data_IF_596199551180
#
_entry.id   IF_596199551180
#
_cell.length_a   1.000
_cell.length_b   1.000
_cell.length_c   1.000
_cell.angle_alpha   90.00
_cell.angle_beta   90.00
_cell.angle_gamma   90.00
#
_symmetry.space_group_name_H-M   'P 1'
#
loop_
_entity.id
_entity.type
_entity.pdbx_description
1 polymer ?
#
# COMPACT_ATOMS: atom_id res chain seq x y z
N UNK A 1 -6.12 -35.11 -8.26
CA UNK A 1 -5.49 -33.86 -8.71
C UNK A 1 -5.44 -32.94 -7.79
N UNK A 2 -4.85 -32.48 -7.34
CA UNK A 2 -4.82 -31.63 -6.22
C UNK A 2 -4.18 -30.10 -6.26
N UNK A 3 -4.61 -29.22 -5.73
CA UNK A 3 -3.69 -27.95 -6.11
C UNK A 3 -2.02 -28.25 -5.39
N UNK A 4 -1.27 -27.12 -6.25
CA UNK A 4 0.00 -27.18 -5.64
C UNK A 4 -0.36 -26.32 -4.06
N UNK A 5 -0.31 -26.47 -2.81
CA UNK A 5 -0.61 -26.01 -1.14
C UNK A 5 0.63 -25.43 -1.20
N UNK A 6 0.34 -24.04 -0.47
CA UNK A 6 1.67 -23.40 0.38
C UNK A 6 1.14 -23.07 1.87
N UNK A 7 1.32 -23.95 2.80
CA UNK A 7 1.11 -24.12 4.15
C UNK A 7 1.89 -22.71 4.55
N UNK A 8 0.85 -21.64 5.41
CA UNK A 8 1.15 -20.62 6.31
C UNK A 8 1.44 -20.91 7.48
N UNK A 9 1.85 -19.86 8.64
CA UNK A 9 2.51 -20.53 10.07
C UNK A 9 1.15 -20.44 11.04
N UNK A 10 -0.24 -19.93 10.30
CA UNK A 10 -1.36 -20.00 11.26
C UNK A 10 -1.99 -21.06 10.84
N UNK A 11 -1.87 -21.76 9.71
CA UNK A 11 -2.91 -23.34 9.84
C UNK A 11 -3.45 -22.90 8.48
N UNK A 12 -3.50 -21.53 7.49
CA UNK A 12 -3.76 -21.54 6.52
C UNK A 12 -2.98 -22.11 5.14
N UNK A 13 -3.55 -22.40 4.10
CA UNK A 13 -3.37 -22.51 2.56
C UNK A 13 -3.44 -21.43 1.82
N UNK A 14 -2.63 -21.39 0.55
CA UNK A 14 -2.32 -20.79 -0.28
C UNK A 14 -2.07 -21.63 -1.53
N UNK A 15 -3.01 -21.02 -2.68
CA UNK A 15 -2.68 -21.65 -4.00
C UNK A 15 -2.37 -20.48 -5.12
N UNK A 16 -1.89 -20.59 -5.87
CA UNK A 16 -1.81 -19.81 -6.91
C UNK A 16 -2.38 -20.29 -8.44
N UNK A 17 -2.95 -19.94 -9.03
CA UNK A 17 -3.65 -20.23 -10.51
C UNK A 17 -2.74 -20.45 -11.48
N UNK A 18 -1.63 -19.39 -11.42
CA UNK A 18 -0.75 -19.73 -12.36
C UNK A 18 -0.02 -20.76 -12.34
N UNK A 19 0.02 -22.27 -11.04
CA UNK A 19 0.23 -23.08 -11.39
C UNK A 19 -0.23 -24.31 -11.61
N UNK A 20 -1.98 -23.91 -12.26
CA UNK A 20 -2.71 -24.92 -12.66
C UNK A 20 -2.51 -24.81 -14.28
N UNK A 21 -2.49 -26.33 -15.13
CA UNK A 21 -2.67 -26.60 -16.20
C UNK A 21 -4.01 -25.95 -17.31
N UNK A 22 -4.02 -25.78 -18.25
CA UNK A 22 -5.23 -25.58 -18.86
C UNK A 22 -6.62 -26.29 -18.90
N UNK A 23 -6.28 -27.14 -18.37
CA UNK A 23 -7.50 -28.24 -18.45
C UNK A 23 -8.34 -28.21 -16.80
N UNK A 24 -7.72 -27.62 -15.99
CA UNK A 24 -7.51 -27.05 -14.75
C UNK A 24 -8.30 -25.93 -14.31
N UNK A 25 -7.70 -25.09 -15.14
CA UNK A 25 -8.85 -23.93 -15.43
C UNK A 25 -9.80 -23.48 -16.16
N UNK A 26 -10.31 -25.14 -16.74
CA UNK A 26 -11.78 -25.09 -17.43
C UNK A 26 -13.01 -24.57 -16.25
N UNK A 27 -13.60 -23.94 -16.50
CA UNK A 27 -14.36 -23.97 -14.89
C UNK A 27 -15.10 -25.12 -14.69
N UNK A 28 -15.72 -25.76 -15.39
CA UNK A 28 -16.60 -27.16 -14.99
C UNK A 28 -15.18 -27.81 -14.10
N UNK A 29 -14.54 -28.15 -14.60
CA UNK A 29 -13.23 -28.90 -13.98
C UNK A 29 -12.24 -28.42 -12.91
N UNK A 30 -12.92 -26.75 -12.90
CA UNK A 30 -12.14 -26.28 -11.84
C UNK A 30 -13.12 -26.47 -10.37
N UNK A 31 -14.68 -25.92 -10.95
CA UNK A 31 -15.22 -26.33 -9.91
C UNK A 31 -15.17 -27.36 -8.91
N UNK A 32 -15.15 -28.63 -9.79
CA UNK A 32 -14.92 -29.62 -8.95
C UNK A 32 -13.82 -30.09 -8.54
N UNK A 33 -12.90 -29.38 -8.92
CA UNK A 33 -11.46 -29.13 -7.63
C UNK A 33 -11.68 -28.59 -6.36
N UNK A 34 -12.15 -27.49 -6.97
CA UNK A 34 -11.90 -26.47 -5.69
C UNK A 34 -13.27 -27.09 -4.52
N UNK A 35 -14.35 -27.45 -5.16
CA UNK A 35 -15.54 -27.70 -4.68
C UNK A 35 -14.74 -29.31 -3.20
N UNK A 36 -14.36 -30.28 -4.20
CA UNK A 36 -13.50 -31.52 -3.66
C UNK A 36 -12.15 -30.66 -2.74
N UNK A 37 -11.67 -29.33 -2.72
CA UNK A 37 -10.49 -29.77 -2.00
C UNK A 37 -11.04 -28.63 -0.62
N UNK A 38 -12.05 -28.12 -0.70
CA UNK A 38 -12.57 -26.99 0.39
C UNK A 38 -13.53 -28.34 1.64
N UNK A 39 -13.32 -29.51 1.07
CA UNK A 39 -14.10 -30.46 2.18
C UNK A 39 -13.46 -30.99 2.04
N UNK A 40 -11.49 -31.71 1.94
CA UNK A 40 -10.29 -32.05 2.20
C UNK A 40 -9.57 -31.13 3.13
N UNK A 41 -9.56 -29.23 2.89
CA UNK A 41 -9.68 -28.79 3.53
C UNK A 41 -9.67 -28.43 5.12
N UNK A 42 -11.33 -28.64 5.20
CA UNK A 42 -12.02 -28.61 6.48
C UNK A 42 -11.59 -29.82 7.04
N UNK A 43 -11.45 -31.26 6.89
CA UNK A 43 -11.34 -31.92 7.24
C UNK A 43 -9.92 -32.34 8.11
N UNK A 44 -9.55 -31.54 7.51
CA UNK A 44 -7.33 -30.96 8.09
C UNK A 44 -7.45 -29.99 9.27
N UNK A 45 -8.66 -29.36 8.89
CA UNK A 45 -8.71 -28.17 9.99
C UNK A 45 -8.12 -26.91 9.80
N UNK A 46 -7.75 -26.95 8.45
CA UNK A 46 -7.62 -25.44 7.84
C UNK A 46 -8.41 -24.62 7.87
N UNK A 47 -8.44 -23.54 8.39
CA UNK A 47 -9.05 -22.05 8.32
C UNK A 47 -8.66 -21.38 6.92
N UNK A 48 -7.75 -20.80 6.57
CA UNK A 48 -7.78 -19.78 5.97
C UNK A 48 -7.58 -20.39 4.56
N UNK A 49 -8.33 -20.51 3.71
CA UNK A 49 -7.74 -20.36 2.34
C UNK A 49 -7.93 -19.16 1.46
N UNK A 50 -6.31 -19.03 0.74
CA UNK A 50 -5.92 -18.15 0.00
C UNK A 50 -6.10 -18.27 -1.38
N UNK A 51 -6.59 -17.76 -2.35
CA UNK A 51 -5.95 -18.27 -3.98
C UNK A 51 -5.56 -16.88 -4.19
N UNK A 52 -4.71 -17.03 -4.94
CA UNK A 52 -3.71 -15.72 -6.19
C UNK A 52 -4.20 -15.94 -7.02
N UNK A 53 -5.03 -15.19 -8.22
CA UNK A 53 -6.12 -15.64 -9.14
C UNK A 53 -4.86 -14.62 -10.28
N UNK A 54 -4.23 -15.08 -11.07
CA UNK A 54 -3.00 -14.20 -11.85
C UNK A 54 -4.47 -13.51 -12.80
N UNK A 55 -4.30 -12.20 -13.83
CA UNK A 55 -5.01 -11.84 -14.29
C UNK A 55 -5.96 -12.54 -15.87
N UNK A 56 -4.57 -13.45 -15.96
CA UNK A 56 -5.13 -14.54 -16.97
C UNK A 56 -5.66 -15.66 -16.74
N UNK A 57 -6.59 -15.60 -15.48
CA UNK A 57 -7.35 -16.88 -14.84
C UNK A 57 -8.67 -16.07 -14.61
N UNK A 58 -8.43 -14.72 -14.56
CA UNK A 58 -9.80 -14.24 -14.35
C UNK A 58 -11.20 -14.62 -14.69
N UNK A 59 -11.06 -15.92 -15.36
CA UNK A 59 -12.18 -16.32 -15.60
C UNK A 59 -12.41 -17.05 -14.65
N UNK A 60 -11.92 -18.20 -13.57
CA UNK A 60 -12.24 -18.53 -12.44
C UNK A 60 -12.73 -17.71 -11.28
N UNK A 61 -12.55 -16.25 -11.66
CA UNK A 61 -12.90 -15.39 -10.41
C UNK A 61 -14.73 -16.20 -9.68
N UNK A 62 -15.64 -15.97 -10.58
CA UNK A 62 -16.85 -16.28 -10.39
C UNK A 62 -16.89 -17.84 -10.13
N UNK A 63 -16.30 -18.57 -10.50
CA UNK A 63 -16.84 -19.72 -9.40
C UNK A 63 -16.10 -19.85 -8.00
N UNK A 64 -14.97 -19.16 -8.32
CA UNK A 64 -14.31 -18.65 -6.33
C UNK A 64 -15.31 -17.87 -5.44
N UNK A 65 -16.38 -17.07 -6.25
CA UNK A 65 -17.37 -16.57 -5.91
C UNK A 65 -18.53 -17.62 -5.43
N UNK A 66 -19.24 -18.18 -6.37
CA UNK A 66 -19.96 -19.11 -5.97
C UNK A 66 -19.38 -20.12 -5.34
N UNK A 67 -18.50 -20.38 -5.34
CA UNK A 67 -17.48 -21.62 -3.94
C UNK A 67 -17.82 -20.24 -1.96
N UNK A 68 -18.09 -19.55 -2.20
CA UNK A 68 -18.20 -18.21 -1.23
C UNK A 68 -16.60 -17.68 -1.40
N UNK A 69 -15.47 -17.78 -2.33
CA UNK A 69 -14.76 -17.03 -1.73
C UNK A 69 -14.94 -15.21 -1.65
N UNK A 70 -14.48 -14.70 -1.27
CA UNK A 70 -14.30 -13.31 -1.06
C UNK A 70 -13.12 -12.77 -1.09
N UNK A 71 -13.47 -11.49 -1.83
CA UNK A 71 -11.96 -10.28 -2.53
C UNK A 71 -11.29 -9.95 -1.06
N UNK A 72 -10.02 -9.96 -1.49
CA UNK A 72 -9.62 -9.25 -0.14
C UNK A 72 -8.17 -8.14 -0.62
N UNK A 73 -8.22 -8.41 -1.92
CA UNK A 73 -6.67 -7.35 -2.38
C UNK A 73 -6.05 -7.53 -3.59
N UNK A 74 -5.89 -6.25 -4.48
CA UNK A 74 -4.88 -6.70 -5.63
C UNK A 74 -4.17 -6.03 -6.12
N UNK A 75 -3.80 -6.17 -6.91
CA UNK A 75 -2.21 -5.60 -7.63
C UNK A 75 -2.67 -5.66 -9.22
N UNK A 76 -1.69 -5.10 -10.16
CA UNK A 76 -2.20 -4.77 -11.20
C UNK A 76 -2.11 -6.36 -11.90
N UNK A 77 -1.62 -7.39 -11.49
CA UNK A 77 -1.60 -8.31 -12.16
C UNK A 77 -2.07 -9.54 -11.96
N UNK A 78 -2.98 -9.36 -10.26
CA UNK A 78 -3.15 -10.53 -9.50
C UNK A 78 -4.14 -10.07 -8.58
N UNK A 79 -5.32 -10.64 -8.23
CA UNK A 79 -6.65 -10.70 -7.33
C UNK A 79 -5.95 -11.93 -6.28
N UNK A 80 -6.31 -11.36 -5.20
CA UNK A 80 -6.37 -12.32 -4.37
C UNK A 80 -7.90 -12.99 -3.25
N UNK A 81 -8.67 -13.65 -3.21
CA UNK A 81 -10.09 -14.02 -3.24
C UNK A 81 -8.94 -14.75 -1.46
N UNK A 82 -10.24 -14.96 -0.19
CA UNK A 82 -9.75 -15.91 0.46
C UNK A 82 -11.02 -16.15 1.22
N UNK A 83 -11.22 -17.76 1.33
CA UNK A 83 -12.30 -18.06 2.47
C UNK A 83 -11.63 -18.33 3.80
N UNK A 84 -12.47 -18.40 4.82
CA UNK A 84 -12.98 -18.97 5.91
C UNK A 84 -13.68 -19.86 5.94
N UNK A 85 -12.71 -21.16 6.56
CA UNK A 85 -13.88 -22.17 6.49
C UNK A 85 -14.20 -22.87 7.79
N UNK A 86 -13.81 -22.28 9.09
CA UNK A 86 -14.67 -22.39 10.42
C UNK A 86 -15.70 -21.73 10.53
N UNK A 87 -16.44 -22.03 11.07
CA UNK A 87 -17.89 -21.59 11.53
C UNK A 87 -18.10 -20.32 12.57
N UNK A 88 -17.08 -20.16 13.08
CA UNK A 88 -16.24 -19.20 13.81
C UNK A 88 -16.00 -17.69 12.66
N UNK A 89 -15.95 -16.17 13.65
CA UNK A 89 -15.46 -15.04 12.61
C UNK A 89 -14.42 -14.84 12.31
N UNK A 90 -14.12 -15.15 11.06
CA UNK A 90 -12.72 -14.90 10.71
C UNK A 90 -11.60 -14.64 11.11
N UNK A 91 -10.70 -14.53 11.09
CA UNK A 91 -9.22 -14.26 12.03
C UNK A 91 -8.40 -13.33 10.91
N UNK A 92 -8.88 -13.48 9.70
CA UNK A 92 -7.73 -13.60 8.34
C UNK A 92 -7.46 -12.04 8.30
N UNK A 93 -5.86 -11.67 8.82
CA UNK A 93 -6.05 -10.02 8.69
C UNK A 93 -6.31 -9.29 7.09
N UNK A 94 -6.70 -8.49 7.51
CA UNK A 94 -7.70 -7.20 6.44
C UNK A 94 -6.40 -6.57 6.20
N UNK A 95 -6.17 -6.27 4.43
CA UNK A 95 -5.25 -5.74 4.18
C UNK A 95 -5.04 -4.50 4.27
N UNK A 96 -4.10 -4.15 3.75
CA UNK A 96 -3.74 -2.49 4.26
C UNK A 96 -4.49 -1.62 3.58
N UNK A 97 -4.98 -0.70 4.18
CA UNK A 97 -6.20 0.00 4.67
C UNK A 97 -5.68 1.67 5.12
N UNK A 98 -4.97 1.63 4.94
CA UNK A 98 -4.14 3.14 5.55
C UNK A 98 -2.64 3.81 4.86
N UNK A 99 -3.15 4.80 3.94
CA UNK A 99 -2.03 5.76 3.24
C UNK A 99 -1.30 6.09 4.18
N UNK A 100 0.22 6.54 3.93
CA UNK A 100 1.51 7.46 4.47
C UNK A 100 1.69 8.16 3.66
N UNK A 101 1.93 9.55 4.31
CA UNK A 101 2.63 10.60 3.81
C UNK A 101 2.93 11.09 4.67
N UNK A 102 4.02 11.66 4.30
CA UNK A 102 5.38 12.57 4.70
C UNK A 102 5.70 13.60 4.43
N UNK A 103 5.99 14.57 5.56
CA UNK A 103 6.26 16.02 4.94
C UNK A 103 7.49 16.37 5.36
N UNK A 104 8.38 16.80 4.86
CA UNK A 104 10.01 17.62 5.37
C UNK A 104 9.82 19.09 5.81
N UNK A 105 10.28 19.10 7.46
CA UNK A 105 10.46 19.99 7.96
C UNK A 105 12.17 20.36 7.83
N UNK A 106 12.49 21.33 7.16
CA UNK A 106 13.69 21.31 6.54
C UNK A 106 14.59 22.69 7.31
N UNK A 107 15.24 22.28 7.84
CA UNK A 107 16.20 23.50 8.35
C UNK A 107 17.15 23.47 8.04
N UNK A 108 17.71 24.85 7.62
CA UNK A 108 19.37 25.31 6.99
C UNK A 108 20.00 25.87 8.38
N UNK A 109 21.33 26.24 8.29
CA UNK A 109 22.30 26.44 9.02
C UNK A 109 21.83 27.78 9.52
N UNK A 110 21.10 28.72 8.93
CA UNK A 110 20.46 29.84 9.64
C UNK A 110 19.48 29.87 10.38
N UNK A 111 18.49 28.55 10.74
CA UNK A 111 17.81 28.26 11.42
C UNK A 111 16.69 28.55 10.20
N UNK A 112 16.57 28.72 8.89
CA UNK A 112 15.80 29.17 8.49
C UNK A 112 14.66 27.98 7.81
N UNK A 113 13.32 27.60 7.48
CA UNK A 113 12.64 26.80 7.31
C UNK A 113 12.54 26.97 5.73
N UNK A 114 12.23 25.64 5.15
CA UNK A 114 12.21 25.66 3.32
C UNK A 114 10.69 25.22 3.42
N UNK A 115 10.00 26.15 2.41
CA UNK A 115 8.59 25.75 2.34
C UNK A 115 8.10 25.95 0.91
N UNK A 116 7.48 25.39 0.43
CA UNK A 116 6.90 25.09 -0.93
C UNK A 116 5.57 25.72 -1.24
N UNK A 117 5.01 26.33 -2.48
CA UNK A 117 3.34 26.31 -3.03
C UNK A 117 3.32 25.43 -4.29
N UNK A 118 2.13 24.67 -4.41
CA UNK A 118 1.67 23.73 -4.74
C UNK A 118 1.36 24.32 -7.03
N UNK A 119 1.69 24.19 -7.42
CA UNK A 119 0.94 24.79 -8.75
C UNK A 119 -0.36 24.82 -8.72
N UNK A 120 -0.85 22.99 -8.59
CA UNK A 120 -2.34 22.56 -8.38
C UNK A 120 -2.75 21.73 -7.36
N UNK A 121 -4.15 21.92 -6.70
CA UNK A 121 -3.89 21.29 -5.08
C UNK A 121 -5.09 21.47 -4.42
N UNK A 122 -5.04 21.21 -3.12
CA UNK A 122 -6.66 21.79 -2.39
C UNK A 122 -6.14 22.82 -1.44
N UNK A 123 -4.74 23.03 -1.57
CA UNK A 123 -4.18 23.46 -0.53
C UNK A 123 -2.76 24.97 -1.20
N UNK A 124 -3.05 26.20 -1.54
CA UNK A 124 -2.15 26.74 -2.89
C UNK A 124 -1.55 27.96 -1.58
N UNK A 125 -1.86 27.26 -0.20
CA UNK A 125 -0.79 28.43 0.68
C UNK A 125 1.10 27.49 0.68
N UNK A 126 1.31 28.33 1.87
CA UNK A 126 3.06 27.78 2.02
C UNK A 126 2.67 26.39 2.62
N UNK A 127 3.28 25.61 2.63
CA UNK A 127 3.44 24.14 2.97
C UNK A 127 4.87 23.58 2.98
N UNK A 128 5.07 22.71 3.73
CA UNK A 128 6.20 22.13 3.97
C UNK A 128 6.24 20.82 2.58
N UNK A 129 7.25 20.84 1.90
CA UNK A 129 7.48 19.80 0.74
C UNK A 129 7.41 18.29 1.44
N UNK A 130 6.35 17.77 0.28
CA UNK A 130 6.24 15.95 1.20
C UNK A 130 4.94 15.57 -0.08
N UNK A 131 4.61 14.43 0.45
CA UNK A 131 3.77 13.78 -0.53
C UNK A 131 3.54 11.67 0.04
N UNK A 132 3.64 10.68 -1.00
CA UNK A 132 2.95 9.56 -0.25
C UNK A 132 4.02 9.16 -0.31
N UNK A 133 4.01 8.18 0.35
CA UNK A 133 4.91 7.16 0.99
C UNK A 133 5.21 5.90 -0.47
N UNK A 134 6.15 5.57 -1.39
CA UNK A 134 6.18 4.46 -2.45
C UNK A 134 6.65 2.73 -1.64
N UNK A 135 5.88 2.00 -2.38
CA UNK A 135 6.13 0.63 -1.32
C UNK A 135 8.12 0.37 -1.43
N UNK A 136 7.94 -0.16 -0.13
CA UNK A 136 9.72 -0.15 0.20
C UNK A 136 10.26 1.02 0.55
N UNK A 137 10.04 1.73 0.99
CA UNK A 137 10.15 2.80 1.20
C UNK A 137 9.79 3.36 2.71
N UNK A 138 11.27 3.71 3.85
CA UNK A 138 10.95 4.12 5.06
C UNK A 138 10.43 5.66 4.75
N UNK A 139 9.85 5.85 6.15
CA UNK A 139 9.42 7.38 6.14
C UNK A 139 10.30 8.37 6.13
N UNK A 140 11.21 8.21 6.65
CA UNK A 140 13.02 8.96 6.05
C UNK A 140 13.06 9.68 4.87
N UNK A 141 12.83 8.17 4.05
CA UNK A 141 13.67 7.80 2.41
C UNK A 141 12.18 8.75 1.87
N UNK A 142 11.01 8.52 1.95
CA UNK A 142 9.81 9.56 1.43
C UNK A 142 10.57 10.79 1.54
N UNK A 143 10.55 11.24 2.77
CA UNK A 143 10.70 12.84 3.44
C UNK A 143 12.45 13.18 2.23
N UNK A 144 12.96 12.38 2.42
CA UNK A 144 14.46 12.95 1.43
C UNK A 144 14.14 12.97 0.20
N UNK A 145 13.39 12.10 -0.61
CA UNK A 145 12.83 12.01 -1.81
C UNK A 145 11.46 12.99 -2.39
N UNK A 146 10.70 12.86 -1.76
CA UNK A 146 10.19 14.50 -2.05
C UNK A 146 10.16 15.94 -1.74
N UNK A 147 10.88 16.17 -0.72
CA UNK A 147 11.82 17.48 -0.69
C UNK A 147 12.34 17.48 -2.09
N UNK A 148 13.72 16.35 -2.49
CA UNK A 148 14.35 16.61 -3.30
C UNK A 148 13.42 16.70 -4.63
N UNK A 149 12.65 15.78 -5.14
CA UNK A 149 11.68 16.57 -6.06
C UNK A 149 11.19 17.33 -6.24
N UNK A 150 9.98 17.47 -5.08
CA UNK A 150 9.41 19.05 -5.51
C UNK A 150 10.76 20.50 -5.80
N UNK A 151 11.80 20.56 -4.54
CA UNK A 151 11.80 21.60 -4.35
C UNK A 151 13.81 21.62 -4.81
N UNK A 152 14.55 20.47 -5.17
CA UNK A 152 15.79 20.14 -5.38
C UNK A 152 16.56 20.22 -4.31
N UNK A 153 16.17 20.28 -3.16
CA UNK A 153 17.47 20.65 -1.95
C UNK A 153 17.24 19.10 -1.38
N UNK A 154 18.76 18.87 -1.22
CA UNK A 154 18.95 17.24 -0.63
C UNK A 154 19.12 17.87 1.11
N UNK A 155 18.43 16.81 1.65
CA UNK A 155 18.30 16.61 3.07
C UNK A 155 18.22 15.39 3.45
N UNK A 156 18.37 15.42 4.84
CA UNK A 156 18.75 13.95 5.82
C UNK A 156 17.61 14.21 6.57
N UNK A 157 16.84 13.22 6.80
CA UNK A 157 15.46 12.92 8.08
C UNK A 157 15.95 12.52 8.90
N UNK A 158 16.08 13.33 10.40
CA UNK A 158 16.88 12.96 12.01
C UNK A 158 15.71 12.63 12.86
N UNK A 159 14.74 12.96 12.27
CA UNK A 159 13.63 12.60 13.50
C UNK A 159 12.08 12.55 13.19
N UNK A 160 11.06 11.97 13.90
CA UNK A 160 9.83 12.43 13.24
C UNK A 160 9.28 13.06 14.60
N UNK A 161 9.37 14.45 14.51
CA UNK A 161 8.46 15.17 15.50
C UNK A 161 7.03 14.82 15.56
N UNK A 162 5.98 14.78 14.95
CA UNK A 162 4.85 14.31 14.95
C UNK A 162 3.99 13.64 13.74
N UNK A 163 2.76 13.47 13.91
CA UNK A 163 1.97 12.35 12.94
C UNK A 163 0.67 12.81 13.24
N UNK A 164 -0.60 13.38 12.12
CA UNK A 164 -1.50 13.33 11.98
C UNK A 164 -2.37 11.64 11.76
N UNK A 165 -3.14 11.16 12.23
CA UNK A 165 -4.11 10.13 11.73
C UNK A 165 -5.28 10.44 11.13
N UNK A 166 -6.11 10.55 10.14
CA UNK A 166 -7.43 11.38 9.70
C UNK A 166 -8.10 9.44 9.00
N UNK A 167 -9.49 9.79 9.79
CA UNK A 167 -10.18 8.23 9.35
C UNK A 167 -10.51 8.04 7.44
N UNK A 168 -10.40 9.26 7.02
CA UNK A 168 -11.06 8.82 5.35
C UNK A 168 -9.73 9.96 4.85
N UNK A 169 -9.17 9.36 3.98
CA UNK A 169 -8.33 9.98 3.07
C UNK A 169 -9.38 10.39 1.57
N UNK A 170 -8.41 10.37 0.38
CA UNK A 170 -9.07 10.44 -0.64
C UNK A 170 -10.12 9.05 -1.48
N UNK A 171 -9.35 8.08 -0.67
CA UNK A 171 -10.37 7.03 -0.85
C UNK A 171 -11.30 6.29 0.06
N UNK A 172 -12.62 5.98 -0.42
CA UNK A 172 -13.08 5.11 0.40
C UNK A 172 -12.87 4.51 1.10
N UNK A 173 -13.01 4.40 2.63
CA UNK A 173 -12.64 3.35 3.88
C UNK A 173 -11.02 3.08 4.12
N UNK A 174 -10.60 4.22 3.76
CA UNK A 174 -8.76 4.40 3.71
C UNK A 174 -8.30 5.54 4.54
N UNK A 175 -7.71 5.32 5.61
CA UNK A 175 -7.33 6.33 6.59
C UNK A 175 -5.96 6.92 6.11
N UNK A 176 -5.63 7.84 6.83
CA UNK A 176 -4.39 8.34 6.22
C UNK A 176 -3.68 9.00 7.39
N UNK A 177 -2.00 8.53 7.44
CA UNK A 177 -1.24 8.75 8.28
C UNK A 177 0.13 9.53 8.11
N UNK A 178 0.19 11.00 8.65
CA UNK A 178 0.71 11.89 7.62
C UNK A 178 1.99 12.22 8.88
N UNK A 179 3.35 11.93 8.45
CA UNK A 179 3.79 12.18 9.55
C UNK A 179 4.91 13.56 8.99
N UNK A 180 5.55 14.41 9.82
CA UNK A 180 6.45 15.55 9.95
C UNK A 180 7.83 14.72 9.90
N UNK A 181 9.15 14.93 9.26
CA UNK A 181 9.89 14.48 9.77
C UNK A 181 10.89 15.58 9.82
N UNK A 182 11.86 16.08 10.54
CA UNK A 182 12.67 17.19 10.79
C UNK A 182 13.92 16.69 10.33
N UNK A 183 14.62 17.70 9.42
CA UNK A 183 15.28 17.29 8.06
C UNK A 183 16.54 18.42 8.04
N UNK A 184 17.71 18.01 8.07
CA UNK A 184 19.11 18.91 7.90
C UNK A 184 19.29 18.89 6.85
N UNK A 185 19.69 20.16 6.26
CA UNK A 185 19.81 20.56 4.72
C UNK A 185 20.89 20.16 4.62
N UNK A 186 21.45 19.64 3.70
CA UNK A 186 22.34 18.93 2.79
C UNK A 186 23.08 19.76 1.84
N UNK A 187 22.15 19.96 0.61
CA UNK A 187 22.50 21.28 -0.44
C UNK A 187 20.77 21.88 -0.24
N UNK A 188 21.35 23.34 -0.32
CA UNK A 188 20.65 23.90 -0.11
C UNK A 188 20.15 24.73 -1.63
N UNK A 189 20.42 24.57 -2.54
CA UNK A 189 20.26 24.95 -4.04
C UNK A 189 18.74 24.50 -4.42
N UNK A 190 18.24 25.73 -4.46
CA UNK A 190 16.54 25.58 -4.64
C UNK A 190 16.21 25.25 -6.35
N UNK A 191 15.57 24.41 -6.61
CA UNK A 191 15.05 23.83 -8.33
C UNK A 191 14.15 23.16 -8.23
N UNK A 192 13.21 24.15 -8.61
CA UNK A 192 11.56 23.68 -8.35
C UNK A 192 10.99 22.48 -9.48
N UNK A 193 10.19 21.87 -9.27
CA UNK A 193 9.92 20.93 -9.72
C UNK A 193 8.26 21.66 -10.93
N UNK A 194 8.97 21.68 -12.11
CA UNK A 194 8.01 22.12 -13.28
C UNK A 194 6.66 21.78 -12.85
N UNK A 195 6.22 20.78 -12.58
CA UNK A 195 5.07 19.93 -12.60
C UNK A 195 4.01 20.68 -11.77
N UNK A 196 4.91 20.28 -10.31
CA UNK A 196 3.96 20.71 -8.90
C UNK A 196 4.69 21.66 -8.43
N UNK A 197 5.83 22.26 -8.40
CA UNK A 197 5.94 23.60 -7.69
C UNK A 197 5.92 24.90 -8.45
N UNK A 198 4.86 25.88 -7.36
CA UNK A 198 4.72 26.99 -8.22
C UNK A 198 5.69 27.59 -7.47
N UNK A 199 5.90 28.18 -6.44
CA UNK A 199 7.34 28.65 -5.51
C UNK A 199 7.84 27.78 -4.47
N UNK A 200 8.98 27.74 -4.77
CA UNK A 200 9.38 27.97 -2.69
C UNK A 200 11.21 28.84 -2.23
N UNK A 201 10.66 28.44 -1.17
CA UNK A 201 11.70 29.88 -0.32
C UNK A 201 11.72 29.47 0.88
N UNK A 202 13.13 30.09 1.51
CA UNK A 202 13.43 29.88 3.00
C UNK A 202 12.97 30.73 3.37
N UNK A 203 11.94 30.76 4.48
CA UNK A 203 11.58 31.58 5.89
C UNK A 203 11.97 31.52 6.90
N UNK A 204 12.96 32.53 7.39
CA UNK A 204 13.02 32.84 9.09
C UNK A 204 11.54 32.87 10.06
N UNK A 205 11.80 32.16 10.72
CA UNK A 205 10.77 32.17 12.08
C UNK A 205 10.93 33.97 12.80
N UNK A 206 10.15 34.82 12.50
CA UNK A 206 9.94 35.60 13.53
C UNK A 206 9.99 35.26 14.75
N UNK A 207 10.68 35.53 15.88
CA UNK A 207 10.39 35.07 17.42
C UNK A 207 9.57 36.13 17.89
#
# INVERSE_FOLDING_TARGET
MHFKEMCDIYGGITVNTADLDSTQKERNFFNKIISVSLDLWRSREIKGVWIRVSIEDSSLIPVLVENGFVFHHTQPHYLVMTKWLPDTPSTLPRYAHTMIGVGGLVVDNDGRVLLMKEKRGHYLGWKFPGGASDPNESVFDTAAREVLEETGVCAIAEAILCFRQVHISQYENVGDIYFICLMNVIKSTIKLCPRETADCKWFTRYI
#
